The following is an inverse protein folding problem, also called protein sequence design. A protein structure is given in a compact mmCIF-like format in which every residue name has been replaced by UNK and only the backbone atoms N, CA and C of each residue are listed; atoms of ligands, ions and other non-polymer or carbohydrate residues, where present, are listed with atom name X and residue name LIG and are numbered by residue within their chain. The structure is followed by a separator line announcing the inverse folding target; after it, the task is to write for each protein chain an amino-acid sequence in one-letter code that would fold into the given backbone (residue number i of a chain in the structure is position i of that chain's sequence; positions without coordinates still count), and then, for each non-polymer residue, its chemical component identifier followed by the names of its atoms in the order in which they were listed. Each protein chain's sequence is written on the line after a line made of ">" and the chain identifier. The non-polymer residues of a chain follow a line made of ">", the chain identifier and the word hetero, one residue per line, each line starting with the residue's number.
data_IF_812452527284
#
_entry.id   IF_812452527284
#
_cell.length_a   1.000
_cell.length_b   1.000
_cell.length_c   1.000
_cell.angle_alpha   90.00
_cell.angle_beta   90.00
_cell.angle_gamma   90.00
#
_symmetry.space_group_name_H-M   'P 1'
#
loop_
_entity.id
_entity.type
_entity.pdbx_description
1 polymer ?
#
# COMPACT_ATOMS: atom_id res chain seq x y z
N UNK A 1 -24.33 -4.71 -16.59
CA UNK A 1 -23.14 -5.27 -15.50
C UNK A 1 -21.73 -5.93 -15.81
N UNK A 2 -21.96 -6.86 -16.58
CA UNK A 2 -20.89 -7.32 -17.95
C UNK A 2 -19.93 -6.32 -18.77
N UNK A 3 -20.67 -5.71 -19.28
CA UNK A 3 -20.55 -4.57 -20.00
C UNK A 3 -19.54 -3.54 -18.97
N UNK A 4 -20.29 -3.25 -17.72
CA UNK A 4 -19.47 -2.17 -17.17
C UNK A 4 -18.15 -3.31 -16.88
N UNK A 5 -18.00 -4.23 -16.28
CA UNK A 5 -16.96 -4.94 -16.04
C UNK A 5 -15.72 -5.11 -17.20
N UNK A 6 -15.96 -4.79 -17.96
CA UNK A 6 -15.46 -5.32 -19.58
C UNK A 6 -15.02 -4.16 -19.55
N UNK A 7 -15.58 -2.53 -19.65
CA UNK A 7 -15.39 -1.47 -19.67
C UNK A 7 -14.28 -0.70 -18.93
N UNK A 8 -14.29 -1.35 -17.49
CA UNK A 8 -13.27 -0.70 -16.36
C UNK A 8 -12.42 -1.71 -16.49
N UNK A 9 -12.32 -2.87 -16.90
CA UNK A 9 -11.18 -3.79 -17.00
C UNK A 9 -10.36 -3.21 -17.95
N UNK A 10 -11.01 -2.18 -19.49
CA UNK A 10 -10.20 -2.25 -20.62
C UNK A 10 -9.50 -0.93 -20.42
N UNK A 11 -10.10 0.24 -19.26
CA UNK A 11 -9.89 1.23 -19.49
C UNK A 11 -8.42 1.83 -18.53
N UNK A 12 -7.54 2.12 -19.55
CA UNK A 12 -5.87 2.07 -19.10
C UNK A 12 -5.85 3.22 -17.84
N UNK A 13 -7.31 3.72 -17.14
CA UNK A 13 -6.54 4.55 -16.05
C UNK A 13 -6.84 3.97 -14.60
N UNK A 14 -8.32 2.93 -14.81
CA UNK A 14 -8.70 2.37 -13.96
C UNK A 14 -7.88 1.03 -12.94
N UNK A 15 -7.53 1.42 -11.82
CA UNK A 15 -6.74 0.47 -10.89
C UNK A 15 -7.56 -0.32 -9.90
N UNK A 16 -8.31 0.17 -9.62
CA UNK A 16 -8.53 -0.18 -7.93
C UNK A 16 -10.32 -0.52 -8.50
N UNK A 17 -11.04 -1.85 -8.25
CA UNK A 17 -12.44 -2.56 -8.49
C UNK A 17 -12.71 -2.82 -7.41
N UNK A 18 -12.57 -2.50 -6.52
CA UNK A 18 -13.71 -2.61 -5.31
C UNK A 18 -14.53 -2.29 -5.54
N UNK A 19 -15.19 -0.97 -5.39
CA UNK A 19 -16.39 -0.10 -5.86
C UNK A 19 -17.46 -1.41 -6.94
N UNK A 20 -16.22 -1.73 -7.59
CA UNK A 20 -17.15 -2.33 -8.89
C UNK A 20 -17.66 -4.02 -8.33
N UNK A 21 -16.74 -4.29 -7.69
CA UNK A 21 -16.67 -5.64 -6.79
C UNK A 21 -17.72 -5.77 -6.63
N UNK A 22 -17.81 -4.31 -5.35
CA UNK A 22 -19.25 -4.13 -4.54
C UNK A 22 -20.65 -4.54 -5.35
N UNK A 23 -20.85 -3.58 -6.00
CA UNK A 23 -21.98 -3.32 -6.72
C UNK A 23 -22.12 -4.42 -8.00
N UNK A 24 -21.31 -5.66 -8.13
CA UNK A 24 -21.76 -7.19 -8.94
C UNK A 24 -22.25 -8.06 -7.41
N UNK A 25 -21.45 -7.80 -6.59
CA UNK A 25 -22.26 -8.41 -5.07
C UNK A 25 -23.37 -7.94 -4.99
N UNK A 26 -23.81 -6.69 -4.68
CA UNK A 26 -25.10 -6.51 -4.69
C UNK A 26 -25.99 -6.66 -5.82
N UNK A 27 -25.76 -7.03 -6.85
CA UNK A 27 -26.82 -7.22 -8.17
C UNK A 27 -26.70 -8.89 -7.87
N UNK A 28 -25.99 -9.61 -7.62
CA UNK A 28 -25.74 -11.01 -6.99
C UNK A 28 -27.22 -11.21 -5.96
N UNK A 29 -27.72 -10.45 -4.94
CA UNK A 29 -28.47 -10.80 -3.93
C UNK A 29 -29.67 -10.10 -4.72
N UNK A 30 -29.70 -9.37 -5.63
CA UNK A 30 -30.86 -8.68 -6.46
C UNK A 30 -31.25 -9.67 -7.23
N UNK A 31 -30.99 -10.86 -7.38
CA UNK A 31 -30.73 -12.25 -8.37
C UNK A 31 -30.49 -11.43 -9.91
N UNK A 32 -29.80 -10.79 -9.98
CA UNK A 32 -29.08 -10.13 -11.39
C UNK A 32 -28.08 -11.12 -11.70
N UNK A 33 -28.33 -12.13 -12.87
CA UNK A 33 -27.22 -13.01 -13.90
C UNK A 33 -26.09 -12.20 -14.20
N UNK A 34 -25.28 -12.69 -13.76
CA UNK A 34 -23.69 -12.14 -13.82
C UNK A 34 -22.64 -13.40 -14.27
N UNK A 35 -22.13 -13.32 -15.61
CA UNK A 35 -21.59 -14.81 -16.34
C UNK A 35 -20.46 -15.11 -15.23
N UNK A 36 -19.98 -16.52 -14.90
CA UNK A 36 -19.18 -16.73 -14.16
C UNK A 36 -17.58 -16.04 -14.77
N UNK A 37 -17.41 -16.35 -15.91
CA UNK A 37 -16.45 -15.81 -16.69
C UNK A 37 -16.38 -14.20 -16.72
N UNK A 38 -17.14 -13.45 -16.61
CA UNK A 38 -16.74 -11.82 -16.27
C UNK A 38 -16.60 -11.57 -14.59
N UNK A 39 -17.17 -12.36 -13.44
CA UNK A 39 -16.52 -12.32 -12.21
C UNK A 39 -15.52 -12.85 -12.16
N UNK A 40 -14.74 -13.83 -12.58
CA UNK A 40 -13.58 -14.24 -12.87
C UNK A 40 -12.63 -13.16 -13.42
N UNK A 41 -12.71 -12.13 -14.57
CA UNK A 41 -11.87 -11.72 -15.11
C UNK A 41 -11.76 -10.88 -13.96
N UNK A 42 -13.14 -9.98 -13.42
CA UNK A 42 -13.21 -8.86 -12.82
C UNK A 42 -12.20 -9.17 -10.92
N UNK A 43 -12.53 -10.66 -10.73
CA UNK A 43 -11.93 -11.09 -9.41
C UNK A 43 -9.91 -11.05 -10.09
N UNK A 44 -9.84 -11.57 -11.30
CA UNK A 44 -8.58 -11.58 -11.34
C UNK A 44 -7.49 -10.09 -11.56
N UNK A 45 -8.57 -8.90 -11.93
CA UNK A 45 -8.02 -7.63 -11.99
C UNK A 45 -8.35 -7.07 -10.47
N UNK A 46 -8.89 -7.58 -9.77
CA UNK A 46 -9.30 -6.60 -8.26
C UNK A 46 -8.14 -7.53 -7.67
N UNK A 47 -7.86 -8.82 -7.39
CA UNK A 47 -7.24 -9.69 -6.38
C UNK A 47 -5.58 -10.25 -7.01
N UNK A 48 -6.03 -10.38 -8.61
CA UNK A 48 -4.89 -11.51 -9.11
C UNK A 48 -3.49 -10.69 -9.58
N UNK A 49 -2.89 -11.77 -10.20
CA UNK A 49 -1.74 -11.50 -10.51
C UNK A 49 -1.45 -11.79 -12.00
N UNK A 50 0.09 -11.77 -12.70
CA UNK A 50 0.09 -12.33 -13.98
C UNK A 50 0.44 -14.13 -13.81
N UNK A 51 1.22 -14.85 -12.44
CA UNK A 51 0.90 -15.84 -12.09
C UNK A 51 -0.53 -16.41 -12.09
N UNK A 52 -1.38 -15.83 -11.99
CA UNK A 52 -2.89 -16.11 -11.71
C UNK A 52 -3.55 -16.66 -13.46
N UNK A 53 -3.23 -15.50 -14.33
CA UNK A 53 -3.73 -15.30 -15.05
C UNK A 53 -3.97 -17.12 -16.14
N UNK A 54 -3.09 -17.79 -16.17
CA UNK A 54 -3.23 -19.03 -16.61
C UNK A 54 -3.55 -20.07 -15.66
N UNK A 55 -3.61 -20.32 -14.14
CA UNK A 55 -4.37 -21.10 -13.66
C UNK A 55 -6.07 -20.61 -13.68
N UNK A 56 -6.38 -19.43 -13.64
CA UNK A 56 -8.11 -18.92 -13.44
C UNK A 56 -8.89 -19.55 -15.10
N UNK A 57 -9.69 -20.35 -14.60
CA UNK A 57 -10.80 -20.95 -15.50
C UNK A 57 -11.60 -19.95 -16.22
N UNK A 58 -12.16 -19.70 -17.01
CA UNK A 58 -13.03 -19.00 -18.11
C UNK A 58 -12.72 -17.83 -18.39
N UNK A 59 -11.43 -17.30 -18.00
CA UNK A 59 -11.50 -15.62 -18.45
C UNK A 59 -11.33 -15.49 -20.14
N UNK A 60 -11.31 -16.53 -20.77
CA UNK A 60 -10.57 -16.68 -22.30
C UNK A 60 -9.64 -15.97 -22.59
N UNK A 61 -9.27 -15.43 -24.15
CA UNK A 61 -8.14 -14.61 -24.17
C UNK A 61 -8.09 -13.07 -24.02
N UNK A 62 -7.31 -12.31 -23.36
CA UNK A 62 -7.11 -11.14 -23.14
C UNK A 62 -6.64 -10.04 -24.00
N UNK A 63 -6.83 -8.73 -24.23
CA UNK A 63 -6.66 -8.12 -24.99
C UNK A 63 -5.06 -7.86 -24.52
N UNK A 64 -4.63 -7.28 -25.87
CA UNK A 64 -3.01 -7.01 -25.03
C UNK A 64 -2.68 -5.87 -23.96
N UNK A 65 -3.64 -4.84 -24.13
CA UNK A 65 -4.07 -3.47 -23.14
C UNK A 65 -4.57 -4.38 -22.00
N UNK A 66 -5.69 -5.30 -21.74
CA UNK A 66 -5.61 -5.73 -20.36
C UNK A 66 -4.53 -6.66 -19.83
N UNK A 67 -3.47 -7.35 -20.76
CA UNK A 67 -2.20 -7.94 -20.25
C UNK A 67 -1.09 -6.96 -19.90
N UNK A 68 -1.44 -5.93 -20.12
CA UNK A 68 -0.10 -5.07 -19.78
C UNK A 68 -1.03 -4.31 -18.54
N UNK A 69 -2.28 -4.26 -18.24
CA UNK A 69 -2.80 -3.80 -17.38
C UNK A 69 -2.33 -4.81 -15.64
N UNK A 70 -2.59 -5.87 -16.26
CA UNK A 70 -2.45 -6.89 -15.14
C UNK A 70 -0.84 -7.19 -14.65
N UNK A 71 0.06 -6.99 -15.50
CA UNK A 71 1.28 -6.81 -15.27
C UNK A 71 2.09 -5.56 -14.41
N UNK A 72 1.25 -4.57 -14.64
CA UNK A 72 1.31 -3.03 -13.92
C UNK A 72 0.55 -4.01 -12.31
N UNK A 73 -0.72 -4.12 -12.16
CA UNK A 73 -1.18 -4.44 -11.59
C UNK A 73 -0.20 -5.11 -10.46
N UNK A 74 0.22 -6.14 -10.97
CA UNK A 74 1.35 -7.07 -10.90
C UNK A 74 2.24 -6.73 -9.88
N UNK A 75 2.92 -5.33 -10.71
CA UNK A 75 3.92 -4.86 -10.12
C UNK A 75 3.49 -4.25 -9.28
N UNK A 76 2.80 -3.45 -8.76
CA UNK A 76 2.10 -2.85 -7.78
C UNK A 76 2.14 -3.92 -6.09
N UNK A 77 1.89 -4.99 -6.60
CA UNK A 77 1.99 -5.70 -5.19
C UNK A 77 3.49 -6.18 -4.86
N UNK A 78 3.98 -6.59 -6.24
CA UNK A 78 5.41 -6.55 -5.26
C UNK A 78 6.34 -5.14 -5.10
N UNK A 79 5.38 -4.02 -5.46
CA UNK A 79 6.16 -2.80 -5.11
C UNK A 79 5.67 -2.70 -3.61
N UNK A 80 4.22 -3.24 -3.20
CA UNK A 80 3.78 -2.91 -1.74
C UNK A 80 5.08 -3.73 -1.01
N UNK A 81 4.95 -4.74 -1.34
CA UNK A 81 5.99 -5.31 -0.20
C UNK A 81 6.96 -4.94 -0.46
N UNK A 82 7.77 -4.29 -0.77
CA UNK A 82 8.91 -3.51 -1.20
C UNK A 82 9.10 -2.13 -0.49
N UNK A 83 7.85 -1.56 -0.13
CA UNK A 83 8.07 -0.22 -0.22
C UNK A 83 9.10 0.21 1.28
N UNK A 84 10.37 1.30 0.66
CA UNK A 84 11.25 1.43 1.78
C UNK A 84 12.81 0.88 1.09
N UNK A 85 12.42 -0.16 0.28
CA UNK A 85 12.97 -1.70 -0.18
C UNK A 85 13.49 -1.46 -1.46
N UNK A 86 14.62 -2.13 -2.13
CA UNK A 86 14.70 -1.99 -3.19
C UNK A 86 13.98 -3.74 -3.92
N UNK A 87 13.93 -3.37 -5.54
CA UNK A 87 13.48 -4.74 -5.83
C UNK A 87 14.35 -4.95 -7.13
N UNK A 88 14.57 -6.09 -7.42
CA UNK A 88 15.57 -6.46 -8.41
C UNK A 88 15.07 -6.69 -10.02
N UNK A 89 15.76 -6.36 -10.95
CA UNK A 89 15.37 -6.15 -12.52
C UNK A 89 14.49 -7.74 -12.72
N UNK A 90 15.88 -8.60 -12.22
CA UNK A 90 15.14 -9.98 -12.26
C UNK A 90 13.74 -10.54 -11.91
N UNK A 91 13.68 -10.00 -9.99
CA UNK A 91 12.44 -10.04 -9.41
C UNK A 91 11.32 -9.83 -10.43
N UNK A 92 11.32 -8.32 -10.89
CA UNK A 92 10.29 -7.94 -11.40
C UNK A 92 10.23 -8.49 -12.51
N UNK A 93 11.17 -8.87 -13.77
CA UNK A 93 10.75 -9.81 -14.83
C UNK A 93 10.09 -11.17 -14.49
N UNK A 94 10.49 -12.05 -13.43
CA UNK A 94 10.22 -13.11 -13.20
C UNK A 94 7.99 -13.02 -12.82
N UNK A 95 7.68 -12.05 -11.92
CA UNK A 95 6.91 -11.72 -11.39
C UNK A 95 5.89 -11.08 -12.98
N UNK A 96 6.05 -10.48 -13.50
CA UNK A 96 5.84 -9.82 -14.42
C UNK A 96 5.19 -10.88 -16.40
N UNK A 97 6.21 -11.70 -16.02
CA UNK A 97 6.63 -12.73 -16.83
C UNK A 97 6.83 -12.43 -18.16
N UNK A 98 7.61 -11.43 -18.25
CA UNK A 98 8.16 -10.96 -18.88
C UNK A 98 9.11 -11.80 -19.92
N UNK A 99 8.83 -12.82 -21.09
CA UNK A 99 9.55 -13.72 -22.09
C UNK A 99 10.89 -12.64 -22.55
N UNK A 100 11.66 -13.36 -22.46
CA UNK A 100 12.99 -12.44 -22.60
C UNK A 100 13.27 -13.83 -23.77
N UNK A 101 12.99 -13.29 -24.59
CA UNK A 101 13.37 -13.91 -26.51
C UNK A 101 14.60 -13.38 -26.80
N UNK A 102 15.82 -14.36 -26.47
CA UNK A 102 17.24 -14.16 -27.04
C UNK A 102 17.89 -13.98 -25.87
N UNK A 103 19.70 -13.66 -26.45
CA UNK A 103 21.22 -13.31 -24.99
C UNK A 103 20.80 -12.01 -24.80
N UNK A 104 19.88 -11.41 -24.95
CA UNK A 104 20.24 -9.47 -25.08
C UNK A 104 19.43 -9.15 -23.67
N UNK A 105 20.22 -8.64 -22.90
CA UNK A 105 20.21 -8.43 -21.32
C UNK A 105 19.68 -7.02 -21.18
N UNK A 106 20.06 -6.72 -22.62
CA UNK A 106 19.44 -4.87 -22.79
C UNK A 106 18.05 -4.92 -23.36
N UNK A 107 17.37 -5.78 -23.77
CA UNK A 107 15.96 -5.44 -24.39
C UNK A 107 15.47 -6.07 -22.95
N UNK A 108 15.82 -6.85 -21.97
CA UNK A 108 15.31 -7.25 -20.68
C UNK A 108 14.74 -5.88 -19.38
N UNK A 109 16.03 -5.41 -19.87
CA UNK A 109 16.33 -3.78 -19.00
C UNK A 109 15.55 -3.33 -19.24
N UNK A 110 15.04 -2.47 -20.65
CA UNK A 110 14.42 -1.75 -21.23
C UNK A 110 13.27 -2.11 -20.83
N UNK A 111 12.87 -3.18 -21.32
CA UNK A 111 11.53 -3.62 -20.87
C UNK A 111 10.89 -3.38 -19.30
N UNK A 112 11.60 -3.71 -18.32
CA UNK A 112 11.58 -3.06 -16.88
C UNK A 112 10.99 -2.10 -16.53
N UNK A 113 12.23 -1.33 -17.22
CA UNK A 113 12.36 0.34 -16.87
C UNK A 113 11.10 0.99 -17.58
N UNK A 114 10.97 0.33 -18.58
CA UNK A 114 9.07 1.01 -19.41
C UNK A 114 7.87 0.81 -18.78
N UNK A 115 7.80 -0.68 -17.67
CA UNK A 115 6.47 -1.24 -16.90
C UNK A 115 6.77 0.33 -16.18
N UNK A 116 7.76 0.48 -14.98
CA UNK A 116 8.05 1.33 -14.13
C UNK A 116 7.89 2.22 -14.26
N UNK A 117 8.65 3.17 -15.12
CA UNK A 117 8.07 4.38 -15.58
C UNK A 117 7.21 4.84 -16.37
N UNK A 118 5.97 3.76 -16.40
CA UNK A 118 4.15 3.90 -16.77
C UNK A 118 3.94 3.49 -15.45
N UNK A 119 4.22 3.00 -14.62
CA UNK A 119 3.24 2.92 -13.30
C UNK A 119 3.62 4.34 -12.84
N UNK A 120 4.74 5.13 -12.79
CA UNK A 120 4.98 6.12 -12.42
C UNK A 120 4.41 6.86 -13.39
N UNK A 121 4.28 7.60 -14.27
CA UNK A 121 3.65 8.53 -15.31
C UNK A 121 2.09 8.20 -15.02
N UNK A 122 1.32 7.08 -14.22
CA UNK A 122 0.19 6.94 -13.78
C UNK A 122 -0.31 7.51 -12.26
N UNK A 123 0.92 7.89 -11.72
CA UNK A 123 1.09 8.12 -10.00
C UNK A 123 0.63 6.38 -9.52
N UNK A 124 0.92 5.23 -9.98
CA UNK A 124 0.43 4.15 -9.43
C UNK A 124 1.88 4.09 -8.35
N UNK A 125 2.78 4.37 -8.95
CA UNK A 125 4.45 3.77 -8.39
C UNK A 125 5.02 5.13 -8.26
N UNK A 126 5.95 4.96 -7.18
CA UNK A 126 7.13 6.15 -7.09
C UNK A 126 8.55 5.75 -6.50
N UNK A 127 9.80 6.07 -6.92
CA UNK A 127 10.94 5.59 -6.57
C UNK A 127 12.04 5.87 -7.46
N UNK A 128 12.69 5.48 -7.07
CA UNK A 128 14.02 5.69 -7.97
C UNK A 128 14.71 4.56 -8.28
N UNK A 129 14.99 4.94 -9.57
CA UNK A 129 15.96 3.51 -10.99
C UNK A 129 17.51 3.79 -10.68
N UNK A 130 18.14 2.58 -9.77
CA UNK A 130 19.86 2.49 -10.31
C UNK A 130 19.81 1.42 -11.26
N UNK A 131 19.67 2.02 -12.32
CA UNK A 131 19.76 1.49 -13.69
C UNK A 131 21.53 0.56 -13.64
N UNK A 132 22.74 0.80 -13.11
CA UNK A 132 23.67 0.07 -13.18
C UNK A 132 23.70 -1.40 -12.12
N UNK A 133 22.72 -0.75 -10.67
CA UNK A 133 22.68 -2.07 -10.60
C UNK A 133 21.79 -3.29 -10.68
N UNK A 134 20.56 -2.50 -11.70
CA UNK A 134 19.74 -3.03 -11.90
C UNK A 134 18.42 -3.46 -10.88
N UNK A 135 18.28 -2.34 -10.43
CA UNK A 135 17.55 -2.28 -9.24
C UNK A 135 16.38 -1.35 -8.92
N UNK A 136 15.43 -1.19 -8.71
CA UNK A 136 14.30 -0.08 -8.31
C UNK A 136 13.72 0.18 -6.94
N UNK A 137 14.45 1.18 -6.06
CA UNK A 137 14.25 2.06 -4.76
C UNK A 137 12.99 2.34 -4.93
N UNK A 138 11.54 1.30 -4.02
CA UNK A 138 10.32 1.44 -4.20
C UNK A 138 10.01 2.70 -2.77
N UNK A 139 9.52 4.09 -2.90
CA UNK A 139 9.53 5.13 -2.05
C UNK A 139 7.81 4.86 -1.87
N UNK A 140 6.99 4.40 -2.74
CA UNK A 140 5.79 5.10 -2.87
C UNK A 140 5.15 3.85 -3.76
N UNK A 141 3.76 2.88 -3.55
CA UNK A 141 3.26 2.34 -4.09
C UNK A 141 1.62 1.99 -4.09
N UNK A 142 0.65 2.79 -4.56
CA UNK A 142 -0.41 2.02 -4.60
C UNK A 142 -1.46 1.14 -4.11
N UNK A 143 -2.16 1.10 -3.48
CA UNK A 143 -2.82 -0.21 -3.39
C UNK A 143 -3.99 -0.34 -4.07
N UNK A 144 -4.63 -0.90 -4.55
CA UNK A 144 -5.14 -1.94 -5.24
C UNK A 144 -6.80 -2.22 -4.26
N UNK A 145 -6.36 -2.36 -3.29
CA UNK A 145 -7.02 -2.89 -1.95
C UNK A 145 -6.84 -2.15 -0.75
N UNK A 146 -7.73 -1.77 -0.10
CA UNK A 146 -7.90 -1.65 1.17
C UNK A 146 -8.62 -2.57 2.18
N UNK A 147 -8.21 -4.23 2.11
CA UNK A 147 -9.17 -4.48 3.10
C UNK A 147 -8.60 -4.87 4.84
N UNK A 148 -9.11 -4.77 5.59
CA UNK A 148 -8.85 -5.01 7.22
C UNK A 148 -7.62 -6.04 7.66
N UNK A 149 -7.33 -6.46 7.02
CA UNK A 149 -5.82 -7.47 7.16
C UNK A 149 -4.60 -6.34 6.83
N UNK A 150 -4.81 -5.77 5.84
CA UNK A 150 -3.85 -4.65 5.48
C UNK A 150 -3.73 -3.60 6.63
N UNK A 151 -5.17 -3.20 6.24
CA UNK A 151 -5.26 -1.60 7.88
C UNK A 151 -4.90 -2.20 8.89
N UNK A 152 -4.94 -3.41 9.27
CA UNK A 152 -4.35 -3.91 10.70
C UNK A 152 -2.77 -4.01 10.20
N UNK A 153 -1.94 -4.73 9.44
CA UNK A 153 -0.55 -4.41 9.30
C UNK A 153 -0.26 -2.99 9.01
N UNK A 154 -0.98 -2.12 8.44
CA UNK A 154 -0.64 -0.89 8.59
C UNK A 154 -0.14 -0.03 9.60
N UNK A 155 -1.66 -0.37 10.57
CA UNK A 155 -1.65 0.31 11.85
C UNK A 155 0.00 -0.19 12.90
N UNK A 156 -0.30 -2.03 12.94
CA UNK A 156 1.17 -2.36 13.38
C UNK A 156 2.64 -1.44 12.67
N UNK A 157 2.47 -1.03 11.68
CA UNK A 157 3.37 -0.73 11.12
C UNK A 157 3.63 0.63 11.66
N UNK A 158 2.85 1.88 11.46
CA UNK A 158 2.44 2.93 12.25
C UNK A 158 2.73 2.67 13.96
N UNK A 159 2.46 1.92 14.32
CA UNK A 159 2.90 1.98 16.17
C UNK A 159 4.30 1.80 16.47
N UNK A 160 4.77 0.65 15.35
CA UNK A 160 6.28 -0.11 15.32
C UNK A 160 6.84 1.43 15.78
N UNK A 161 6.83 2.19 14.16
CA UNK A 161 7.30 3.63 14.25
C UNK A 161 7.34 4.46 14.98
N UNK A 162 6.07 4.89 15.54
CA UNK A 162 5.92 5.43 17.07
C UNK A 162 6.93 5.17 17.56
N UNK A 163 6.92 3.99 18.20
CA UNK A 163 7.68 3.23 19.26
C UNK A 163 8.83 3.60 18.90
N UNK A 164 9.48 3.07 17.87
CA UNK A 164 11.40 3.34 17.24
C UNK A 164 11.33 4.98 17.74
N UNK A 165 10.63 6.07 17.02
CA UNK A 165 10.46 7.10 17.20
C UNK A 165 10.77 8.07 18.81
N UNK A 166 9.84 7.31 20.05
CA UNK A 166 9.86 7.44 20.83
C UNK A 166 11.03 7.20 22.20
N UNK A 167 11.46 6.11 21.10
CA UNK A 167 12.56 5.22 22.16
C UNK A 167 13.94 6.70 21.56
N UNK A 168 14.06 6.90 20.61
CA UNK A 168 15.02 7.87 20.33
C UNK A 168 14.81 8.97 20.94
N UNK A 169 13.91 9.81 21.39
CA UNK A 169 13.54 10.85 22.02
C UNK A 169 13.65 10.70 23.29
N UNK A 170 13.66 9.41 24.09
CA UNK A 170 13.79 9.24 25.25
C UNK A 170 15.11 9.16 25.52
N UNK A 171 16.03 8.36 24.46
CA UNK A 171 17.92 8.44 24.55
C UNK A 171 18.42 9.44 24.27
N UNK A 172 17.90 10.47 23.60
CA UNK A 172 18.28 11.80 23.24
C UNK A 172 18.46 12.59 24.25
N UNK A 173 17.33 12.31 25.69
CA UNK A 173 17.15 13.10 26.74
C UNK A 173 15.88 13.96 26.16
N UNK A 174 15.24 14.32 25.39
CA UNK A 174 14.12 14.63 24.90
C UNK A 174 12.91 14.59 25.49
N UNK A 175 12.64 13.67 26.08
CA UNK A 175 11.43 13.52 26.58
C UNK A 175 11.81 13.01 28.42
N UNK A 176 12.77 13.52 28.89
CA UNK A 176 12.77 13.96 30.93
C UNK A 176 13.21 15.47 30.70
N UNK A 177 12.05 16.29 30.73
CA UNK A 177 11.90 17.12 31.43
C UNK A 177 10.73 17.07 32.45
N UNK A 178 10.32 15.68 33.47
CA UNK A 178 9.40 15.51 34.03
C UNK A 178 9.41 17.03 34.79
N UNK A 179 8.61 17.85 34.74
CA UNK A 179 8.04 18.88 36.06
C UNK A 179 8.47 18.05 37.24
N UNK A 180 9.51 18.89 38.05
CA UNK A 180 9.53 18.60 39.67
C UNK A 180 7.79 18.69 40.62
N UNK A 181 7.68 17.58 41.49
CA UNK A 181 6.73 18.42 41.72
C UNK A 181 7.02 19.66 43.02
N UNK A 182 6.15 20.49 42.89
CA UNK A 182 6.23 21.69 43.40
C UNK A 182 6.44 21.37 44.79
N UNK A 183 7.62 21.51 45.35
CA UNK A 183 8.39 21.94 46.55
C UNK A 183 7.07 22.54 47.13
N UNK A 184 6.67 22.19 48.42
CA UNK A 184 5.94 22.32 49.53
C UNK A 184 5.56 24.24 49.28
N UNK A 185 4.25 24.08 48.83
CA UNK A 185 3.55 25.74 49.10
C UNK A 185 2.97 25.44 50.81
N UNK A 186 3.66 26.33 51.85
CA UNK A 186 3.37 26.19 52.62
C UNK A 186 1.83 26.40 53.15
N UNK A 187 1.20 25.98 54.38
CA UNK A 187 -0.08 25.90 54.24
C UNK A 187 -0.03 27.60 54.72
N UNK A 188 -1.10 28.60 53.93
CA UNK A 188 -1.65 29.84 54.74
C UNK A 188 -2.47 29.84 55.94
N UNK A 189 -3.00 28.76 56.74
CA UNK A 189 -3.46 28.48 57.99
C UNK A 189 -2.71 28.91 59.42
N UNK A 190 -1.26 28.86 59.39
CA UNK A 190 -0.65 28.87 60.44
C UNK A 190 -0.14 30.32 60.87
N UNK A 191 -1.05 31.01 60.40
CA UNK A 191 -1.27 32.78 60.57
C UNK A 191 -1.95 33.23 61.35
N UNK A 192 -2.81 32.50 62.29
CA UNK A 192 -4.31 33.38 62.32
C UNK A 192 -4.42 32.11 64.35
N UNK A 193 -3.19 32.32 64.95
CA UNK A 193 -3.29 32.18 66.82
C UNK A 193 -2.38 33.21 67.07
N UNK A 194 -2.68 34.25 67.11
CA UNK A 194 -1.81 34.86 68.79
C UNK A 194 -1.54 36.07 68.30
N UNK A 195 -3.00 36.95 68.33
CA UNK A 195 -3.14 38.27 68.62
C UNK A 195 -4.84 38.50 69.30
N UNK A 196 -4.74 38.57 70.35
CA UNK A 196 -5.76 39.30 71.74
C UNK A 196 -5.23 38.15 73.07
N UNK A 197 -4.51 38.76 73.53
CA UNK A 197 -4.28 38.72 75.50
C UNK A 197 -2.97 40.18 75.90
N UNK A 198 -3.80 40.87 75.47
CA UNK A 198 -3.13 42.07 76.28
C UNK A 198 -3.70 43.30 76.22
N UNK A 199 -4.77 43.22 77.12
CA UNK A 199 -5.67 44.15 78.13
C UNK A 199 -7.27 43.87 78.71
N UNK A 200 -6.58 43.72 80.17
CA UNK A 200 -7.65 43.91 80.85
C UNK A 200 -7.34 43.09 82.12
#
# INVERSE_FOLDING_TARGET
>A
MEQEIEQQISDPEIFNFDDLWVKCLQALRKKVSISEAALSRLKLFREGNMGLLHETKGIGELEPGCIEKLRLLTLLDIAIAKTGNYLTYEDICQHLKLEIKGNENDFRVYTVEKYILKAMGLDLLDGKLDTPSQRFYVTFAAERRMDEARLLEMQRTLDRFIEKCMNVLDEQGIGSKRATPAEDIPDPADKRVRANEMDS
#
